data_IF_596641986821
#
_entry.id   IF_596641986821
#
_cell.length_a   1.000
_cell.length_b   1.000
_cell.length_c   1.000
_cell.angle_alpha   90.00
_cell.angle_beta   90.00
_cell.angle_gamma   90.00
#
_symmetry.space_group_name_H-M   'P 1'
#
loop_
_entity.id
_entity.type
_entity.pdbx_description
1 polymer ?
#
# COMPACT_ATOMS: atom_id res chain seq x y z
N UNK A 1 -42.43 49.86 63.58
CA UNK A 1 -42.58 48.89 63.63
C UNK A 1 -42.73 48.13 62.27
N UNK A 2 -41.26 47.11 62.12
CA UNK A 2 -40.51 47.04 60.73
C UNK A 2 -40.92 45.50 60.96
N UNK A 3 -41.91 44.66 60.01
CA UNK A 3 -42.36 43.57 60.13
C UNK A 3 -40.89 42.81 59.30
N UNK A 4 -39.89 42.41 59.81
CA UNK A 4 -39.18 41.12 59.01
C UNK A 4 -39.67 39.94 58.53
N UNK A 5 -39.58 40.18 57.38
CA UNK A 5 -39.88 38.89 56.97
C UNK A 5 -38.89 37.73 56.44
N UNK A 6 -38.98 36.69 57.39
CA UNK A 6 -37.91 36.07 57.25
C UNK A 6 -38.13 34.94 56.06
N UNK A 7 -37.42 34.77 54.66
CA UNK A 7 -38.00 33.90 53.68
C UNK A 7 -36.69 32.60 53.87
N UNK A 8 -38.07 31.42 54.29
CA UNK A 8 -37.21 29.88 54.60
C UNK A 8 -36.78 29.63 53.20
N UNK A 9 -35.40 29.17 52.98
CA UNK A 9 -34.68 28.71 51.49
C UNK A 9 -35.54 27.12 52.06
N UNK A 10 -35.97 26.77 50.83
CA UNK A 10 -36.22 25.27 50.96
C UNK A 10 -35.10 24.85 50.12
N UNK A 11 -34.59 23.85 50.46
CA UNK A 11 -33.91 23.48 50.03
C UNK A 11 -34.06 22.08 48.69
N UNK A 12 -33.78 22.57 47.70
CA UNK A 12 -34.20 21.18 46.51
C UNK A 12 -34.03 19.93 47.02
N UNK A 13 -35.19 19.17 46.59
CA UNK A 13 -34.66 17.57 47.68
C UNK A 13 -33.77 16.75 46.62
N UNK A 14 -32.98 15.80 47.56
CA UNK A 14 -31.99 15.16 46.62
C UNK A 14 -32.03 14.46 45.81
N UNK A 15 -33.41 14.01 44.84
CA UNK A 15 -33.85 13.33 44.34
C UNK A 15 -33.72 14.15 42.65
N UNK A 16 -33.43 15.25 42.44
CA UNK A 16 -33.43 15.96 41.35
C UNK A 16 -31.81 16.03 40.84
N UNK A 17 -31.04 15.66 41.43
CA UNK A 17 -29.40 15.99 41.58
C UNK A 17 -29.15 14.37 40.75
N UNK A 18 -29.79 13.30 41.21
CA UNK A 18 -29.71 11.83 40.80
C UNK A 18 -30.34 11.57 39.44
N UNK A 19 -31.36 12.28 39.33
CA UNK A 19 -32.03 12.37 37.76
C UNK A 19 -31.42 12.36 36.91
N UNK A 20 -30.69 13.95 37.27
CA UNK A 20 -29.68 14.55 36.25
C UNK A 20 -28.26 14.29 36.03
N UNK A 21 -28.12 13.37 36.85
CA UNK A 21 -27.04 12.41 36.67
C UNK A 21 -26.78 11.52 35.96
N UNK A 22 -28.48 10.31 36.48
CA UNK A 22 -28.86 9.34 35.19
C UNK A 22 -28.81 10.09 33.96
N UNK A 23 -29.56 10.87 33.75
CA UNK A 23 -29.53 11.36 32.34
C UNK A 23 -28.76 11.75 31.50
N UNK A 24 -27.45 12.33 32.29
CA UNK A 24 -26.14 12.40 31.47
C UNK A 24 -25.65 11.83 31.31
N UNK A 25 -25.65 10.47 32.31
CA UNK A 25 -24.68 9.11 31.97
C UNK A 25 -25.47 8.14 30.48
N UNK A 26 -26.59 8.34 30.73
CA UNK A 26 -27.64 7.86 29.84
C UNK A 26 -27.37 8.07 28.12
N UNK A 27 -27.04 9.70 27.69
CA UNK A 27 -26.17 10.70 27.12
C UNK A 27 -24.87 10.35 26.32
N UNK A 28 -24.41 10.09 27.38
CA UNK A 28 -22.89 9.49 27.01
C UNK A 28 -22.83 8.03 26.57
N UNK A 29 -23.73 7.02 27.16
CA UNK A 29 -23.79 5.84 26.64
C UNK A 29 -24.54 6.09 25.22
N UNK A 30 -25.19 6.38 24.77
CA UNK A 30 -25.88 7.09 23.97
C UNK A 30 -25.26 7.46 22.63
N UNK A 31 -24.15 8.43 22.55
CA UNK A 31 -22.77 9.03 21.91
C UNK A 31 -22.00 8.29 21.81
N UNK A 32 -21.67 7.29 22.83
CA UNK A 32 -20.89 5.77 22.38
C UNK A 32 -21.17 4.81 21.44
N UNK A 33 -22.40 4.52 21.69
CA UNK A 33 -22.80 3.75 20.90
C UNK A 33 -22.90 3.52 19.30
N UNK A 34 -23.24 5.44 19.16
CA UNK A 34 -23.12 5.78 17.82
C UNK A 34 -21.94 5.73 17.01
N UNK A 35 -20.94 5.97 17.67
CA UNK A 35 -19.00 5.70 17.31
C UNK A 35 -19.24 4.22 16.75
N UNK A 36 -20.01 3.40 17.20
CA UNK A 36 -19.14 1.86 16.90
C UNK A 36 -19.96 1.55 15.47
N UNK A 37 -20.42 1.96 14.50
CA UNK A 37 -20.06 1.48 12.91
C UNK A 37 -19.09 1.78 12.32
N UNK A 38 -18.06 1.32 12.31
CA UNK A 38 -17.27 0.77 11.54
C UNK A 38 -17.97 0.06 10.06
N UNK A 39 -18.05 1.22 9.32
CA UNK A 39 -18.60 0.24 7.62
C UNK A 39 -17.29 -0.88 7.33
N UNK A 40 -17.85 -1.83 7.39
CA UNK A 40 -16.70 -3.17 7.34
C UNK A 40 -17.02 -3.00 5.13
N UNK A 41 -16.04 -2.24 5.12
CA UNK A 41 -15.87 -2.92 3.72
C UNK A 41 -15.55 -3.73 2.82
N UNK A 42 -17.03 -4.15 2.07
CA UNK A 42 -16.96 -5.55 1.01
C UNK A 42 -16.13 -5.35 0.16
N UNK A 43 -15.33 -6.58 0.11
CA UNK A 43 -14.19 -6.87 -1.51
C UNK A 43 -14.90 -8.38 -2.06
N UNK A 44 -14.78 -8.14 -3.34
CA UNK A 44 -14.95 -9.92 -3.93
C UNK A 44 -13.71 -10.74 -3.19
N UNK A 45 -14.13 -11.82 -3.10
CA UNK A 45 -12.98 -12.85 -2.25
C UNK A 45 -11.60 -12.92 -3.60
N UNK A 46 -11.88 -12.54 -4.98
CA UNK A 46 -11.28 -12.83 -5.82
C UNK A 46 -10.11 -11.51 -5.86
N UNK A 47 -9.03 -11.79 -5.27
CA UNK A 47 -7.90 -10.71 -5.48
C UNK A 47 -8.12 -9.39 -6.54
N UNK A 48 -7.70 -8.28 -5.86
CA UNK A 48 -7.80 -6.79 -7.18
C UNK A 48 -6.43 -6.23 -7.25
N UNK A 49 -5.94 -6.13 -7.76
CA UNK A 49 -4.24 -5.20 -7.98
C UNK A 49 -4.91 -3.89 -8.99
N UNK A 50 -4.52 -2.63 -8.43
CA UNK A 50 -4.12 -2.07 -9.47
C UNK A 50 -3.33 -0.88 -9.40
N UNK A 51 -2.51 -0.88 -10.68
CA UNK A 51 -0.86 -0.22 -10.55
C UNK A 51 -1.18 1.33 -9.79
N UNK A 52 0.06 1.41 -9.23
CA UNK A 52 -0.04 2.98 -9.02
C UNK A 52 1.85 3.31 -9.32
N UNK A 53 2.58 2.73 -9.59
CA UNK A 53 3.69 3.40 -10.58
C UNK A 53 5.15 2.62 -10.72
N UNK A 54 5.99 3.05 -10.71
CA UNK A 54 7.33 2.32 -11.19
C UNK A 54 8.04 3.65 -10.79
N UNK A 55 9.47 3.10 -9.95
CA UNK A 55 10.21 4.02 -9.42
C UNK A 55 11.61 3.40 -10.20
N UNK A 56 12.49 3.95 -10.97
CA UNK A 56 14.01 3.69 -10.97
C UNK A 56 14.84 3.83 -9.94
N UNK A 57 15.72 2.83 -9.71
CA UNK A 57 16.73 3.09 -8.52
C UNK A 57 17.98 2.91 -9.23
N UNK A 58 18.69 4.17 -7.86
CA UNK A 58 20.00 4.69 -8.26
C UNK A 58 21.07 3.67 -7.11
N UNK A 59 22.32 4.21 -7.65
CA UNK A 59 23.09 3.80 -6.88
C UNK A 59 23.55 5.26 -6.24
N UNK A 60 24.93 5.07 -5.28
CA UNK A 60 25.12 6.28 -4.09
C UNK A 60 25.82 7.15 -5.32
N UNK A 61 26.42 7.18 -6.04
CA UNK A 61 27.21 7.99 -7.18
C UNK A 61 25.96 8.27 -8.35
N UNK A 62 24.40 8.12 -7.51
CA UNK A 62 23.52 8.31 -8.99
C UNK A 62 23.43 7.91 -10.14
N UNK A 63 24.30 6.89 -10.79
CA UNK A 63 24.18 5.91 -11.66
C UNK A 63 22.53 4.82 -11.28
N UNK A 64 22.64 4.32 -13.02
CA UNK A 64 20.94 3.41 -12.69
C UNK A 64 21.59 2.48 -12.38
N UNK A 65 21.24 2.04 -11.31
CA UNK A 65 21.25 0.55 -11.08
C UNK A 65 20.84 -0.68 -11.72
N UNK A 66 20.26 -0.63 -12.55
CA UNK A 66 19.79 -1.78 -13.63
C UNK A 66 18.11 -1.72 -12.80
N UNK A 67 17.21 -1.86 -12.06
CA UNK A 67 16.88 -2.24 -11.14
C UNK A 67 15.47 -0.98 -10.76
N UNK A 68 14.39 -1.21 -10.58
CA UNK A 68 12.79 -0.52 -10.16
C UNK A 68 11.72 -0.95 -8.96
N UNK A 69 11.47 -0.59 -8.32
CA UNK A 69 9.90 -1.07 -8.06
C UNK A 69 9.17 -0.47 -8.79
N UNK A 70 8.08 -1.25 -8.56
CA UNK A 70 6.46 -1.12 -9.17
C UNK A 70 6.00 -1.30 -7.84
N UNK A 71 4.83 -0.53 -7.91
CA UNK A 71 4.17 -0.34 -6.72
C UNK A 71 2.48 -0.38 -7.37
N UNK A 72 2.07 -1.30 -6.75
CA UNK A 72 0.27 -1.85 -6.82
C UNK A 72 -0.31 -1.73 -5.35
N UNK A 73 -2.10 -1.34 -5.65
CA UNK A 73 -2.19 -1.61 -4.67
C UNK A 73 -2.99 -2.94 -4.66
N UNK A 74 -3.64 -3.76 -3.40
CA UNK A 74 -4.66 -4.71 -3.65
C UNK A 74 -5.38 -4.74 -2.59
N UNK A 75 -6.55 -5.67 -3.39
CA UNK A 75 -7.65 -5.64 -2.47
C UNK A 75 -8.30 -7.14 -2.19
N UNK A 76 -8.80 -8.30 -1.60
CA UNK A 76 -9.11 -9.10 -1.60
C UNK A 76 -10.28 -9.68 -0.19
N UNK A 77 -11.05 -10.32 -0.57
CA UNK A 77 -12.22 -10.19 0.45
C UNK A 77 -12.38 -11.22 1.57
N UNK A 78 -11.25 -12.12 1.48
CA UNK A 78 -11.31 -13.51 2.62
C UNK A 78 -9.97 -13.49 3.50
N UNK A 79 -9.20 -12.26 2.36
CA UNK A 79 -7.69 -12.13 3.03
C UNK A 79 -6.76 -12.96 3.38
N UNK A 80 -7.00 -14.26 2.34
CA UNK A 80 -5.85 -15.21 2.57
C UNK A 80 -4.82 -14.94 1.40
N UNK A 81 -4.35 -13.70 0.76
CA UNK A 81 -3.53 -13.71 0.25
C UNK A 81 -2.08 -13.91 0.70
N UNK A 82 -0.95 -14.38 -0.15
CA UNK A 82 0.32 -15.08 0.17
C UNK A 82 0.37 -16.52 0.94
N UNK A 83 1.53 -17.05 0.92
CA UNK A 83 1.71 -18.10 1.56
C UNK A 83 2.36 -18.15 2.70
N UNK A 84 1.66 -19.18 3.37
CA UNK A 84 3.18 -19.59 4.80
C UNK A 84 4.16 -20.27 4.61
N UNK A 85 5.38 -20.08 4.83
CA UNK A 85 6.80 -20.99 5.26
C UNK A 85 6.12 -22.49 4.61
N UNK A 86 5.60 -23.15 5.35
CA UNK A 86 4.89 -24.28 5.62
C UNK A 86 3.99 -24.77 4.07
N UNK A 87 3.92 -23.94 3.17
CA UNK A 87 3.38 -24.30 2.13
C UNK A 87 3.85 -24.84 1.06
N UNK A 88 4.30 -26.27 1.14
CA UNK A 88 5.81 -26.81 0.38
C UNK A 88 4.86 -28.39 -0.05
N UNK A 89 3.55 -28.60 -0.22
CA UNK A 89 3.21 -29.20 -0.82
C UNK A 89 2.63 -28.53 -2.04
N UNK A 90 2.52 -30.16 -2.79
CA UNK A 90 1.25 -29.31 -3.77
C UNK A 90 -0.07 -28.87 -3.95
N UNK A 91 -0.64 -27.72 -4.87
CA UNK A 91 0.15 -27.36 -5.68
C UNK A 91 1.09 -26.18 -5.39
N UNK A 92 1.66 -26.16 -3.98
CA UNK A 92 2.36 -24.93 -3.84
C UNK A 92 4.06 -24.78 -3.75
N UNK A 93 4.47 -26.65 -3.67
CA UNK A 93 5.39 -27.05 -3.31
C UNK A 93 6.39 -26.41 -4.47
N UNK A 94 8.23 -26.61 -4.30
CA UNK A 94 9.29 -26.43 -5.42
C UNK A 94 8.90 -27.08 -6.41
N UNK A 95 8.36 -26.61 -7.95
CA UNK A 95 8.77 -26.55 -8.76
C UNK A 95 7.19 -27.14 -9.48
N UNK A 96 5.89 -27.05 -8.58
CA UNK A 96 4.75 -26.77 -8.76
C UNK A 96 3.78 -25.61 -9.66
N UNK A 97 2.90 -25.61 -10.08
CA UNK A 97 1.91 -24.62 -10.81
C UNK A 97 2.04 -23.39 -10.44
N UNK A 98 1.68 -23.53 -9.02
CA UNK A 98 1.33 -22.26 -8.07
C UNK A 98 2.55 -22.13 -6.95
N UNK A 99 3.70 -22.61 -7.28
CA UNK A 99 5.41 -22.47 -6.61
C UNK A 99 4.77 -20.53 -6.36
N UNK A 100 5.16 -20.26 -7.17
CA UNK A 100 4.57 -18.59 -7.37
C UNK A 100 3.20 -18.19 -7.15
N UNK A 101 3.07 -16.85 -6.40
CA UNK A 101 2.34 -16.37 -5.89
C UNK A 101 1.92 -15.17 -6.56
N UNK A 102 2.80 -14.57 -7.37
CA UNK A 102 3.03 -13.37 -7.90
C UNK A 102 3.61 -13.47 -9.50
N UNK A 103 3.04 -13.72 -10.51
CA UNK A 103 3.47 -14.36 -11.75
C UNK A 103 3.60 -12.49 -12.15
N UNK A 104 5.07 -12.56 -13.26
CA UNK A 104 5.49 -11.27 -13.72
C UNK A 104 6.07 -11.76 -14.81
N UNK A 105 5.21 -11.24 -15.61
CA UNK A 105 5.65 -11.54 -17.41
C UNK A 105 6.64 -10.01 -17.75
N UNK A 106 7.43 -10.41 -18.07
CA UNK A 106 8.88 -9.54 -19.04
C UNK A 106 8.39 -9.36 -20.46
N UNK A 107 7.79 -8.35 -20.98
CA UNK A 107 7.48 -7.75 -22.32
C UNK A 107 8.38 -6.87 -23.00
N UNK A 108 8.76 -7.05 -24.05
CA UNK A 108 10.06 -6.58 -24.93
C UNK A 108 8.86 -5.56 -25.81
N UNK A 109 9.34 -4.60 -26.46
CA UNK A 109 8.92 -3.56 -27.56
C UNK A 109 9.69 -4.32 -28.54
N UNK A 110 9.00 -4.53 -29.45
CA UNK A 110 9.16 -5.50 -30.89
C UNK A 110 8.55 -4.49 -32.14
N UNK A 111 9.25 -3.68 -32.75
CA UNK A 111 8.08 -3.37 -33.79
C UNK A 111 7.06 -2.29 -33.19
N UNK A 112 7.32 -1.51 -32.14
CA UNK A 112 6.42 -0.74 -31.69
C UNK A 112 5.09 -1.70 -30.62
N UNK A 113 5.20 -2.78 -30.75
CA UNK A 113 4.20 -3.81 -29.95
C UNK A 113 5.39 -4.48 -28.57
N UNK A 114 4.44 -4.82 -27.85
CA UNK A 114 4.96 -5.45 -26.79
C UNK A 114 4.61 -6.73 -26.76
N UNK A 115 5.99 -7.61 -26.77
CA UNK A 115 5.50 -8.89 -26.60
C UNK A 115 6.02 -10.01 -25.46
N UNK A 116 5.67 -10.90 -25.03
CA UNK A 116 6.25 -11.56 -23.94
C UNK A 116 7.48 -12.20 -24.24
N UNK A 117 8.52 -11.54 -23.86
CA UNK A 117 10.36 -12.59 -24.14
C UNK A 117 10.50 -12.83 -23.46
N UNK A 118 11.18 -14.19 -23.07
CA UNK A 118 12.18 -14.65 -22.29
C UNK A 118 13.36 -13.62 -21.61
N UNK A 119 13.54 -13.43 -20.21
CA UNK A 119 14.91 -12.66 -20.02
C UNK A 119 15.91 -14.05 -20.06
N UNK A 120 16.87 -13.86 -20.23
CA UNK A 120 17.69 -15.18 -20.52
C UNK A 120 19.24 -14.46 -19.42
N UNK A 121 19.69 -15.46 -18.79
CA UNK A 121 20.98 -15.13 -18.23
C UNK A 121 22.10 -16.31 -18.45
N UNK A 122 23.31 -16.09 -18.56
CA UNK A 122 24.01 -17.07 -18.89
C UNK A 122 24.54 -17.63 -17.26
N UNK A 123 24.29 -19.45 -17.35
CA UNK A 123 24.84 -19.87 -16.89
C UNK A 123 26.18 -20.52 -16.83
N UNK A 124 27.23 -20.22 -16.37
CA UNK A 124 28.60 -20.45 -16.79
C UNK A 124 28.82 -22.25 -16.09
N UNK A 125 27.94 -23.05 -15.34
CA UNK A 125 27.78 -24.31 -15.08
C UNK A 125 27.30 -24.78 -15.70
N UNK A 126 26.49 -24.76 -16.03
CA UNK A 126 25.54 -25.36 -17.43
C UNK A 126 26.03 -25.39 -18.47
N UNK A 127 26.63 -23.88 -19.13
CA UNK A 127 27.38 -23.64 -20.46
C UNK A 127 26.56 -23.53 -21.14
N UNK A 128 25.00 -22.81 -20.69
CA UNK A 128 23.52 -22.42 -21.11
C UNK A 128 22.80 -21.40 -21.12
N UNK A 129 22.25 -20.93 -22.20
CA UNK A 129 21.44 -19.77 -21.27
C UNK A 129 20.43 -20.41 -20.23
N UNK A 130 19.59 -19.72 -18.67
CA UNK A 130 18.42 -20.10 -18.36
C UNK A 130 17.92 -19.15 -18.38
N UNK A 131 16.24 -19.39 -18.55
CA UNK A 131 15.23 -18.30 -19.02
C UNK A 131 15.31 -17.83 -17.24
N UNK A 132 15.20 -16.45 -17.33
CA UNK A 132 15.51 -15.59 -15.59
C UNK A 132 13.91 -15.54 -15.18
N UNK A 133 12.97 -15.94 -14.18
CA UNK A 133 11.78 -15.79 -13.76
C UNK A 133 11.72 -14.75 -12.95
N UNK A 134 10.97 -13.60 -13.08
CA UNK A 134 10.35 -12.31 -12.70
C UNK A 134 9.09 -13.09 -11.38
N UNK A 135 8.51 -13.84 -11.65
CA UNK A 135 7.97 -14.15 -10.74
C UNK A 135 8.11 -14.57 -9.09
N UNK A 136 7.30 -14.00 -8.23
CA UNK A 136 8.08 -14.09 -6.83
C UNK A 136 6.68 -15.46 -5.78
N UNK A 137 7.49 -15.42 -5.22
CA UNK A 137 6.68 -16.23 -3.84
C UNK A 137 6.69 -14.96 -2.71
N UNK A 138 5.28 -14.55 -2.09
CA UNK A 138 5.31 -13.44 -0.96
C UNK A 138 4.63 -14.05 0.22
N UNK A 139 5.14 -13.69 1.26
CA UNK A 139 4.18 -14.54 2.52
C UNK A 139 2.67 -14.06 2.82
N UNK A 140 2.12 -14.49 3.65
CA UNK A 140 0.72 -14.59 3.91
C UNK A 140 1.41 -12.78 4.47
N UNK A 141 0.17 -12.05 3.98
CA UNK A 141 -0.02 -10.42 4.52
C UNK A 141 -1.05 -10.32 5.88
N UNK A 142 -1.36 -11.35 6.41
CA UNK A 142 -2.05 -11.67 7.08
C UNK A 142 -2.18 -13.67 8.43
N UNK A 143 -1.80 -13.34 9.68
CA UNK A 143 -1.24 -14.28 10.19
C UNK A 143 -2.61 -15.11 10.62
N UNK A 144 -3.97 -14.40 10.68
CA UNK A 144 -5.15 -15.47 10.96
C UNK A 144 -5.96 -15.57 10.26
N UNK A 145 -6.56 -17.16 10.18
CA UNK A 145 -6.72 -18.22 9.50
C UNK A 145 -8.74 -17.75 9.36
N UNK A 146 -8.92 -16.41 10.00
CA UNK A 146 -10.39 -16.04 9.84
C UNK A 146 -10.58 -15.10 8.84
N UNK A 147 -11.82 -15.80 7.73
CA UNK A 147 -11.65 -14.79 6.45
C UNK A 147 -12.03 -13.16 7.11
N UNK A 148 -11.39 -12.38 6.22
CA UNK A 148 -11.57 -10.62 6.98
C UNK A 148 -10.72 -10.18 5.39
N UNK A 149 -11.75 -9.21 5.16
CA UNK A 149 -11.37 -8.80 4.19
C UNK A 149 -10.04 -8.09 4.19
N UNK A 150 -9.41 -7.79 3.44
CA UNK A 150 -7.93 -6.58 3.55
C UNK A 150 -7.67 -5.83 2.14
N UNK A 151 -6.63 -4.45 2.39
CA UNK A 151 -6.29 -3.94 1.57
C UNK A 151 -5.11 -3.01 1.77
N UNK A 152 -4.25 -2.86 0.94
CA UNK A 152 -2.89 -2.44 1.23
C UNK A 152 -2.56 -2.24 -0.48
N UNK A 153 -0.75 -1.26 0.13
CA UNK A 153 0.18 -1.58 -0.69
C UNK A 153 0.96 -2.37 -0.70
N UNK A 154 1.82 -3.08 -2.44
CA UNK A 154 2.97 -3.78 -2.43
C UNK A 154 4.12 -2.96 -3.47
N UNK A 155 5.35 -2.56 -2.65
CA UNK A 155 6.08 -3.04 -3.58
C UNK A 155 6.69 -3.91 -4.02
N UNK A 156 7.33 -3.75 -5.29
CA UNK A 156 8.18 -5.13 -5.58
C UNK A 156 9.50 -4.70 -6.80
N UNK A 157 10.63 -4.89 -5.77
CA UNK A 157 11.69 -5.01 -6.57
C UNK A 157 11.96 -5.97 -7.98
N UNK A 158 12.31 -4.48 -8.99
CA UNK A 158 12.18 -5.75 -10.44
C UNK A 158 13.43 -5.56 -10.78
N UNK A 159 14.55 -6.33 -11.63
CA UNK A 159 15.74 -6.18 -12.73
C UNK A 159 14.91 -5.71 -13.70
N UNK A 160 15.08 -4.57 -14.29
CA UNK A 160 15.04 -4.01 -15.61
C UNK A 160 16.17 -3.74 -16.74
N UNK A 161 16.94 -4.07 -16.25
CA UNK A 161 18.15 -3.60 -17.24
C UNK A 161 18.53 -5.18 -17.79
N UNK A 162 18.29 -5.29 -19.19
CA UNK A 162 19.21 -6.52 -19.76
C UNK A 162 20.21 -5.94 -20.16
N UNK A 163 21.45 -6.92 -19.78
CA UNK A 163 22.86 -6.49 -20.22
C UNK A 163 23.26 -6.96 -21.51
N UNK A 164 22.22 -7.68 -22.20
CA UNK A 164 22.37 -8.40 -23.22
C UNK A 164 21.71 -7.25 -24.70
N UNK A 165 20.52 -6.72 -24.08
CA UNK A 165 19.90 -5.33 -24.80
C UNK A 165 19.57 -4.62 -23.97
N UNK A 166 20.58 -3.45 -23.61
CA UNK A 166 20.86 -1.87 -22.74
C UNK A 166 19.90 -0.94 -23.03
N UNK A 167 19.05 -0.57 -24.24
CA UNK A 167 18.27 0.22 -24.59
C UNK A 167 17.04 -0.07 -25.13
N UNK A 168 16.64 -1.04 -24.18
CA UNK A 168 15.25 -1.68 -24.44
C UNK A 168 13.92 -0.99 -24.03
N UNK A 169 13.04 -0.68 -24.75
CA UNK A 169 12.29 -0.58 -23.67
C UNK A 169 10.73 -1.48 -23.54
N UNK A 170 10.48 -1.73 -22.50
CA UNK A 170 9.92 -2.79 -21.83
C UNK A 170 8.69 -2.38 -21.28
N UNK A 171 7.78 -3.51 -20.52
CA UNK A 171 6.68 -3.57 -19.30
C UNK A 171 6.84 -4.78 -19.03
N UNK A 172 5.72 -4.31 -17.50
CA UNK A 172 6.08 -5.45 -16.46
C UNK A 172 4.29 -5.99 -17.01
N UNK A 173 3.85 -7.09 -17.31
CA UNK A 173 2.27 -7.59 -16.72
C UNK A 173 2.24 -8.49 -15.52
N UNK A 174 1.92 -8.21 -14.56
CA UNK A 174 1.63 -8.33 -13.01
C UNK A 174 0.40 -9.07 -13.15
N UNK A 175 0.27 -9.87 -11.95
CA UNK A 175 -1.47 -11.11 -10.99
C UNK A 175 -0.69 -11.46 -10.20
N UNK A 176 -1.66 -11.96 -9.44
CA UNK A 176 -0.97 -12.35 -8.27
C UNK A 176 -2.55 -13.63 -8.01
N UNK A 177 -1.93 -14.56 -6.97
CA UNK A 177 -2.68 -15.32 -6.46
C UNK A 177 -2.88 -15.45 -5.43
N UNK A 178 -4.32 -16.25 -4.76
CA UNK A 178 -4.55 -16.33 -3.25
C UNK A 178 -4.16 -17.55 -2.68
N UNK A 179 -4.39 -18.19 -1.80
CA UNK A 179 -4.32 -19.42 -1.50
C UNK A 179 -5.24 -20.17 -1.91
N UNK A 180 -6.58 -19.88 -1.99
CA UNK A 180 -7.55 -20.77 -2.67
C UNK A 180 -7.21 -20.68 -4.37
N UNK A 181 -6.62 -20.40 -4.95
CA UNK A 181 -6.17 -20.01 -6.56
C UNK A 181 -7.01 -19.33 -7.18
N UNK A 182 -7.66 -18.48 -6.35
CA UNK A 182 -8.63 -17.11 -7.35
C UNK A 182 -6.91 -15.89 -8.05
N UNK A 183 -7.51 -15.79 -9.16
CA UNK A 183 -6.48 -14.97 -10.14
C UNK A 183 -6.90 -14.08 -10.17
N UNK A 184 -6.25 -12.70 -9.88
CA UNK A 184 -6.77 -11.52 -9.95
C UNK A 184 -6.92 -10.86 -11.35
N UNK A 185 -6.81 -9.68 -11.25
CA UNK A 185 -6.96 -8.97 -12.50
C UNK A 185 -5.94 -8.98 -13.13
N UNK A 186 -5.08 -8.70 -14.22
CA UNK A 186 -3.86 -7.95 -14.57
C UNK A 186 -3.76 -6.69 -14.80
N UNK A 187 -2.49 -6.34 -14.27
CA UNK A 187 -1.97 -4.88 -14.58
C UNK A 187 -0.69 -5.07 -15.61
N UNK A 188 -0.44 -3.83 -15.97
CA UNK A 188 0.79 -3.82 -16.69
C UNK A 188 1.15 -2.38 -16.07
N UNK A 189 3.37 -1.98 -16.49
CA UNK A 189 3.33 -1.14 -15.99
C UNK A 189 3.57 -0.18 -17.29
N UNK A 190 3.75 1.14 -17.15
CA UNK A 190 3.72 2.61 -18.17
C UNK A 190 4.86 1.60 -19.06
N UNK A 191 5.74 2.14 -20.40
CA UNK A 191 6.52 1.39 -20.98
C UNK A 191 7.92 2.30 -19.68
N UNK A 192 8.61 1.41 -19.64
CA UNK A 192 9.65 1.29 -19.14
C UNK A 192 10.95 1.65 -19.96
N UNK A 193 11.70 2.69 -20.13
CA UNK A 193 13.01 2.58 -21.14
C UNK A 193 14.18 2.40 -19.59
N UNK A 194 15.08 1.11 -20.53
CA UNK A 194 15.66 0.89 -19.62
C UNK A 194 17.46 1.62 -19.76
N UNK A 195 17.30 2.25 -21.12
CA UNK A 195 18.82 2.93 -21.69
C UNK A 195 19.23 4.32 -20.57
N UNK A 196 20.39 4.61 -20.65
CA UNK A 196 21.06 5.88 -19.39
C UNK A 196 20.49 6.93 -19.41
N UNK A 197 19.92 7.37 -20.41
CA UNK A 197 19.03 8.61 -20.66
C UNK A 197 17.93 8.99 -19.99
N UNK A 198 17.07 7.76 -19.81
CA UNK A 198 16.01 8.13 -18.83
C UNK A 198 15.61 7.84 -17.90
N UNK A 199 16.75 6.69 -17.46
CA UNK A 199 17.25 7.03 -15.89
C UNK A 199 17.56 8.26 -15.35
N UNK A 200 18.54 9.02 -16.02
CA UNK A 200 19.03 10.04 -15.19
C UNK A 200 17.64 11.31 -15.28
N UNK A 201 16.61 11.49 -16.64
CA UNK A 201 15.86 12.41 -16.88
C UNK A 201 14.59 11.34 -15.65
N UNK A 202 14.35 10.73 -15.12
CA UNK A 202 13.48 9.98 -14.01
C UNK A 202 13.84 10.57 -12.91
N UNK A 203 15.50 10.24 -12.47
CA UNK A 203 15.80 10.71 -11.31
C UNK A 203 15.85 12.64 -11.44
N UNK A 204 15.96 13.24 -12.08
CA UNK A 204 15.85 14.87 -11.50
C UNK A 204 13.82 15.13 -11.46
N UNK A 205 13.21 13.95 -12.10
CA UNK A 205 11.86 14.29 -11.64
C UNK A 205 11.85 13.74 -10.67
N UNK A 206 11.79 12.84 -9.75
CA UNK A 206 12.06 12.08 -8.67
C UNK A 206 12.48 13.27 -7.50
N UNK A 207 13.50 13.92 -8.01
CA UNK A 207 14.34 15.14 -6.55
C UNK A 207 13.35 16.25 -6.89
N UNK A 208 12.28 16.78 -8.08
CA UNK A 208 11.90 17.68 -8.15
C UNK A 208 10.58 17.48 -7.17
N UNK A 209 9.85 16.43 -7.38
CA UNK A 209 8.91 16.00 -6.48
C UNK A 209 8.93 15.94 -5.05
N UNK A 210 10.06 14.90 -4.95
CA UNK A 210 10.58 15.23 -3.53
C UNK A 210 10.46 16.60 -2.95
N UNK A 211 11.32 17.58 -3.62
CA UNK A 211 11.65 19.12 -3.43
C UNK A 211 10.28 19.31 -3.50
N UNK A 212 9.78 19.89 -3.91
CA UNK A 212 8.17 20.29 -3.68
C UNK A 212 7.40 19.48 -2.25
N UNK A 213 6.73 18.06 -2.76
CA UNK A 213 6.74 17.75 -1.32
C UNK A 213 7.03 17.93 0.10
N UNK A 214 8.27 17.81 0.21
CA UNK A 214 9.12 18.53 1.65
C UNK A 214 9.20 20.47 1.84
N UNK A 215 8.55 21.16 0.75
CA UNK A 215 8.79 22.54 0.70
C UNK A 215 6.69 22.50 1.12
N UNK A 216 5.78 22.06 0.65
CA UNK A 216 5.02 21.72 1.10
C UNK A 216 4.75 21.56 2.82
N UNK A 217 5.48 20.37 3.05
CA UNK A 217 5.12 20.09 4.57
C UNK A 217 6.07 21.29 5.19
N UNK A 218 7.01 21.71 5.18
CA UNK A 218 7.79 22.81 5.87
C UNK A 218 6.61 24.22 6.04
N UNK A 219 5.77 24.78 4.96
CA UNK A 219 4.98 25.38 4.97
C UNK A 219 3.74 25.03 5.90
N UNK A 220 3.38 24.04 5.55
CA UNK A 220 2.64 23.83 6.25
C UNK A 220 2.82 23.62 7.49
N UNK A 221 3.79 23.33 8.55
CA UNK A 221 4.21 23.40 9.44
C UNK A 221 4.30 24.90 10.25
N UNK A 222 4.80 25.41 9.33
CA UNK A 222 5.20 26.99 9.59
C UNK A 222 4.19 27.54 9.87
N UNK A 223 2.70 27.18 9.12
CA UNK A 223 1.66 27.96 8.78
C UNK A 223 0.69 27.62 10.35
N UNK A 224 0.87 26.03 10.77
CA UNK A 224 0.27 26.02 12.07
C UNK A 224 1.29 26.49 13.62
N UNK A 225 2.62 26.81 13.16
CA UNK A 225 3.12 27.50 14.31
C UNK A 225 2.78 28.99 14.27
N UNK A 226 2.28 29.47 13.32
CA UNK A 226 1.99 31.01 13.05
C UNK A 226 0.30 30.97 13.88
N UNK A 227 -0.52 30.06 13.49
CA UNK A 227 -1.52 30.25 14.04
C UNK A 227 -1.66 29.71 15.08
N UNK A 228 -0.53 29.00 16.31
CA UNK A 228 -0.16 28.79 17.37
C UNK A 228 -0.23 30.17 18.07
N UNK A 229 0.79 31.09 17.71
CA UNK A 229 1.59 32.07 18.33
C UNK A 229 0.32 33.04 18.51
N UNK A 230 -0.75 33.39 17.19
CA UNK A 230 -1.24 34.24 17.75
C UNK A 230 -2.58 34.19 18.20
N UNK A 231 -2.64 32.74 18.57
CA UNK A 231 -4.24 32.63 20.01
C UNK A 231 -3.41 33.03 21.62
N UNK A 232 -2.14 32.49 21.87
CA UNK A 232 -1.10 32.75 22.94
C UNK A 232 -1.22 34.70 23.06
N UNK A 233 -1.23 35.28 22.12
CA UNK A 233 -1.15 36.90 22.10
C UNK A 233 -2.42 37.80 23.09
N UNK A 234 -3.50 37.08 23.04
CA UNK A 234 -4.74 37.75 24.27
C UNK A 234 -5.27 36.79 24.97
N UNK A 235 -4.52 36.57 26.16
CA UNK A 235 -4.80 36.26 27.26
C UNK A 235 -4.22 37.54 28.38
#
# INVERSE_FOLDING_TARGET
MLLWISQKVVPLPPQTIAMKKLTIIGLLFMTLAICSCQEQVEYPIEPRIEYQGFTYLFNADSTFSGEGIVSFSYTDGDGDLGLNEGDTLPPFGFRDAHYFNMVVDYMKSVNGEFVKTPLLSWNPQTQSFDTVTFSARFRRLRDSEEPKAISGTMDYKLTVQNPLSPNDTIKFEIHILDRALHESNVIQTEAIYTGRRDALNASLQNIESYSETHSISETHSISETHSMRLYEGHL
#
